data_IF_005081847091
#
_entry.id   IF_005081847091
#
_cell.length_a   1.000
_cell.length_b   1.000
_cell.length_c   1.000
_cell.angle_alpha   90.00
_cell.angle_beta   90.00
_cell.angle_gamma   90.00
#
_symmetry.space_group_name_H-M   'P 1'
#
loop_
_entity.id
_entity.type
_entity.pdbx_description
1 polymer ?
#
# COMPACT_ATOMS: atom_id res chain seq x y z
N UNK A 1 10.04 -11.22 19.57
CA UNK A 1 8.88 -12.42 18.69
C UNK A 1 8.69 -13.28 19.66
N UNK A 2 7.18 -13.17 20.40
CA UNK A 2 6.04 -13.33 21.11
C UNK A 2 5.62 -14.66 20.40
N UNK A 3 5.59 -15.65 19.53
CA UNK A 3 4.94 -16.15 18.62
C UNK A 3 6.37 -17.44 18.94
N UNK A 4 7.46 -17.33 19.07
CA UNK A 4 8.02 -18.21 19.49
C UNK A 4 8.22 -19.10 20.80
N UNK A 5 7.70 -18.06 21.90
CA UNK A 5 7.69 -18.71 23.10
C UNK A 5 6.41 -19.44 23.13
N UNK A 6 5.26 -19.25 22.53
CA UNK A 6 3.33 -19.46 22.58
C UNK A 6 3.74 -21.08 22.09
N UNK A 7 4.76 -21.59 21.07
CA UNK A 7 4.59 -22.81 20.22
C UNK A 7 5.48 -23.76 20.22
N UNK A 8 5.74 -24.76 19.96
CA UNK A 8 6.60 -25.97 20.29
C UNK A 8 7.77 -25.88 18.84
N UNK A 9 8.69 -26.28 19.35
CA UNK A 9 9.70 -26.50 18.54
C UNK A 9 9.51 -26.61 16.52
N UNK A 10 8.89 -28.08 16.58
CA UNK A 10 8.39 -28.03 15.45
C UNK A 10 7.63 -27.45 14.79
N UNK A 11 6.81 -26.67 14.89
CA UNK A 11 5.76 -25.17 14.48
C UNK A 11 5.65 -24.35 14.52
N UNK A 12 7.28 -24.03 14.88
CA UNK A 12 7.82 -22.30 14.86
C UNK A 12 7.89 -22.20 13.58
N UNK A 13 8.40 -22.70 12.53
CA UNK A 13 8.00 -22.43 10.91
C UNK A 13 6.96 -22.26 10.60
N UNK A 14 5.69 -22.44 10.91
CA UNK A 14 4.67 -22.48 10.34
C UNK A 14 3.75 -21.43 11.21
N UNK A 15 4.42 -21.34 11.91
CA UNK A 15 3.96 -19.66 12.65
C UNK A 15 4.43 -18.39 12.30
N UNK A 16 5.65 -18.60 11.78
CA UNK A 16 6.54 -17.52 11.13
C UNK A 16 5.69 -17.38 9.83
N UNK A 17 5.76 -18.41 9.21
CA UNK A 17 4.94 -18.44 8.01
C UNK A 17 3.48 -17.33 7.74
N UNK A 18 2.50 -18.06 8.56
CA UNK A 18 1.63 -17.58 8.89
C UNK A 18 1.74 -16.32 9.25
N UNK A 19 2.13 -15.90 9.94
CA UNK A 19 2.69 -14.67 10.84
C UNK A 19 3.29 -13.30 9.54
N UNK A 20 3.60 -13.74 9.12
CA UNK A 20 4.36 -13.07 7.42
C UNK A 20 3.47 -12.92 6.40
N UNK A 21 2.28 -14.16 6.11
CA UNK A 21 1.53 -14.26 5.04
C UNK A 21 0.55 -13.08 5.54
N UNK A 22 0.04 -12.87 6.80
CA UNK A 22 -1.32 -11.89 7.69
C UNK A 22 -0.40 -10.53 7.09
N UNK A 23 0.52 -10.27 7.49
CA UNK A 23 1.14 -8.94 7.33
C UNK A 23 0.95 -8.77 5.95
N UNK A 24 1.69 -9.29 4.75
CA UNK A 24 1.74 -9.25 3.49
C UNK A 24 0.18 -9.23 3.15
N UNK A 25 -0.99 -9.70 3.63
CA UNK A 25 -1.94 -9.92 2.67
C UNK A 25 -2.45 -8.04 3.74
N UNK A 26 -2.34 -7.83 4.53
CA UNK A 26 -2.77 -6.82 5.04
C UNK A 26 -1.99 -5.20 4.68
N UNK A 27 -0.97 -5.62 4.08
CA UNK A 27 -0.10 -4.79 3.34
C UNK A 27 -0.55 -4.65 1.80
N UNK A 28 -1.13 -5.51 1.41
CA UNK A 28 -0.89 -5.34 -0.24
C UNK A 28 -2.58 -4.91 -0.75
N UNK A 29 -3.83 -4.47 0.34
CA UNK A 29 -5.09 -4.63 0.05
C UNK A 29 -5.00 -2.58 -0.03
N UNK A 30 -4.22 -2.07 1.02
CA UNK A 30 -4.40 -1.13 1.26
C UNK A 30 -3.36 -0.25 0.04
N UNK A 31 -2.38 -1.12 -0.62
CA UNK A 31 -1.49 -0.34 -1.35
C UNK A 31 -2.14 0.19 -2.85
N UNK A 32 -3.01 -0.60 -3.40
CA UNK A 32 -4.15 -0.83 -4.39
C UNK A 32 -4.90 0.96 -3.97
N UNK A 33 -5.56 0.43 -3.03
CA UNK A 33 -6.85 1.37 -1.98
C UNK A 33 -5.65 3.03 -2.40
N UNK A 34 -4.46 2.94 -1.68
CA UNK A 34 -3.45 4.31 -1.78
C UNK A 34 -3.13 4.52 -2.79
N UNK A 35 -3.18 4.18 -3.91
CA UNK A 35 -2.42 4.19 -5.31
C UNK A 35 -4.03 4.83 -6.16
N UNK A 36 -5.38 4.37 -5.99
CA UNK A 36 -6.45 4.79 -6.48
C UNK A 36 -6.67 6.26 -6.24
N UNK A 37 -6.47 6.58 -4.42
CA UNK A 37 -6.30 8.17 -4.31
C UNK A 37 -5.41 8.55 -4.36
N UNK A 38 -4.48 8.85 -5.03
CA UNK A 38 -3.14 9.22 -5.19
C UNK A 38 -3.44 9.83 -6.80
N UNK A 39 -4.34 9.42 -7.65
CA UNK A 39 -4.52 9.16 -8.88
C UNK A 39 -5.69 10.50 -8.31
N UNK A 40 -6.82 10.27 -8.02
CA UNK A 40 -7.35 11.35 -7.59
C UNK A 40 -6.82 12.26 -7.17
N UNK A 41 -5.89 12.39 -6.65
CA UNK A 41 -5.56 13.75 -5.82
C UNK A 41 -4.70 14.41 -6.89
N UNK A 42 -4.07 13.60 -8.08
CA UNK A 42 -3.37 14.19 -8.68
C UNK A 42 -4.07 14.56 -9.79
N UNK A 43 -5.35 14.74 -10.44
CA UNK A 43 -6.29 15.32 -10.85
C UNK A 43 -6.12 16.93 -10.68
N UNK A 44 -5.83 17.40 -11.24
CA UNK A 44 -5.83 18.98 -11.85
C UNK A 44 -7.29 19.40 -12.10
N UNK A 45 -7.56 19.18 -13.55
CA UNK A 45 -9.04 19.21 -13.82
C UNK A 45 -9.93 18.36 -13.94
N UNK A 46 -10.73 17.86 -13.60
CA UNK A 46 -11.54 17.04 -14.12
C UNK A 46 -12.65 17.05 -15.41
N UNK A 47 -12.57 16.15 -16.14
CA UNK A 47 -13.09 16.29 -17.76
C UNK A 47 -14.89 16.52 -17.32
N UNK A 48 -15.34 17.36 -17.70
CA UNK A 48 -16.86 17.54 -17.64
C UNK A 48 -17.40 17.40 -18.77
N UNK A 49 -18.23 16.41 -19.41
CA UNK A 49 -18.74 15.71 -20.37
C UNK A 49 -20.75 15.71 -19.97
N UNK A 50 -21.29 16.63 -20.95
CA UNK A 50 -22.76 16.40 -20.53
C UNK A 50 -22.98 17.02 -19.53
N UNK A 51 -22.59 17.35 -18.62
CA UNK A 51 -22.89 17.84 -17.17
C UNK A 51 -22.23 16.55 -16.02
N UNK A 52 -21.65 15.72 -16.36
CA UNK A 52 -21.90 14.55 -15.44
C UNK A 52 -19.89 14.66 -15.24
N UNK A 53 -19.31 14.62 -14.18
CA UNK A 53 -17.76 14.61 -13.64
C UNK A 53 -17.61 12.76 -14.43
N UNK A 54 -16.72 13.25 -15.44
CA UNK A 54 -15.79 12.10 -16.22
C UNK A 54 -14.72 11.70 -15.75
N UNK A 55 -13.94 11.10 -16.48
CA UNK A 55 -12.43 10.70 -16.51
C UNK A 55 -11.88 12.35 -16.24
N UNK A 56 -10.30 12.44 -15.42
CA UNK A 56 -9.81 13.48 -15.13
C UNK A 56 -8.90 13.95 -16.38
N UNK A 57 -9.19 15.23 -17.18
CA UNK A 57 -8.60 15.13 -17.81
C UNK A 57 -7.12 15.79 -18.42
N UNK A 58 -6.29 16.29 -17.05
CA UNK A 58 -5.38 17.10 -16.69
C UNK A 58 -4.72 16.31 -15.83
N UNK A 59 -3.61 15.09 -15.38
CA UNK A 59 -2.70 14.81 -14.10
C UNK A 59 -1.40 15.76 -14.21
N UNK A 60 -1.31 16.00 -12.84
CA UNK A 60 -0.22 16.62 -12.61
C UNK A 60 0.60 14.99 -12.35
N UNK A 61 2.02 15.23 -13.56
CA UNK A 61 2.89 14.24 -13.27
C UNK A 61 4.08 14.30 -12.48
N UNK A 62 4.06 15.54 -11.86
CA UNK A 62 4.99 15.64 -10.75
C UNK A 62 4.81 15.46 -9.30
N UNK A 63 3.42 15.50 -8.70
CA UNK A 63 2.65 15.08 -8.06
C UNK A 63 2.32 13.75 -8.09
N UNK A 64 1.95 13.44 -8.98
CA UNK A 64 1.26 12.00 -8.81
C UNK A 64 2.81 10.91 -8.60
N UNK A 65 4.18 11.73 -9.36
CA UNK A 65 5.18 10.87 -9.08
C UNK A 65 6.48 10.87 -7.81
N UNK A 66 5.98 12.29 -6.70
CA UNK A 66 6.63 12.59 -5.63
C UNK A 66 5.64 11.46 -4.92
N UNK A 67 4.20 11.65 -4.71
CA UNK A 67 3.57 10.51 -4.16
C UNK A 67 3.70 9.25 -4.13
N UNK A 68 3.62 8.95 -5.43
CA UNK A 68 4.06 7.18 -5.45
C UNK A 68 5.36 6.78 -4.96
N UNK A 69 5.79 7.54 -5.61
CA UNK A 69 7.79 7.24 -4.89
C UNK A 69 8.06 7.31 -3.41
N UNK A 70 6.89 8.26 -2.82
CA UNK A 70 6.41 8.87 -1.23
C UNK A 70 6.02 7.23 -0.51
N UNK A 71 4.80 6.67 -1.15
CA UNK A 71 4.16 5.94 -0.24
C UNK A 71 5.12 4.66 -0.81
N UNK A 72 5.65 4.55 -1.84
CA UNK A 72 6.46 2.97 -2.23
C UNK A 72 7.65 3.05 -1.17
N UNK A 73 8.23 4.08 -1.13
CA UNK A 73 9.43 3.98 0.00
C UNK A 73 9.05 4.12 1.32
N UNK A 74 7.50 5.17 1.51
CA UNK A 74 7.40 4.29 3.22
C UNK A 74 6.72 2.91 3.66
N UNK A 75 6.04 2.56 2.37
CA UNK A 75 5.29 0.85 2.45
C UNK A 75 6.74 0.32 2.80
N UNK A 76 8.21 0.23 1.67
CA UNK A 76 8.87 -0.02 2.28
C UNK A 76 9.25 -0.32 3.35
N UNK A 77 9.74 0.98 3.83
CA UNK A 77 10.64 0.94 5.41
C UNK A 77 9.66 0.36 6.51
N UNK A 78 8.11 0.81 6.48
CA UNK A 78 7.10 -0.22 7.32
C UNK A 78 7.74 -1.97 7.33
N UNK A 79 7.89 -1.96 6.26
CA UNK A 79 7.93 -3.81 5.89
C UNK A 79 9.45 -3.98 6.56
N UNK A 80 9.94 -2.77 6.45
CA UNK A 80 11.91 -3.13 6.52
C UNK A 80 11.43 -3.48 8.16
N UNK A 81 11.38 -2.43 8.75
CA UNK A 81 11.18 -2.05 10.19
C UNK A 81 10.38 -2.65 11.06
N UNK A 82 9.10 -3.78 10.44
CA UNK A 82 9.03 -4.69 11.15
C UNK A 82 9.36 -6.04 11.36
N UNK A 83 10.15 -6.30 10.14
CA UNK A 83 11.45 -7.59 10.03
C UNK A 83 12.53 -6.86 10.43
N UNK A 84 13.10 -6.11 11.04
CA UNK A 84 14.07 -6.23 11.57
C UNK A 84 14.11 -6.16 13.37
#
# INVERSE_FOLDING_TARGET
>A
MVTMRSVDRAERPLALGLQFVIIRLLANIPAPLICARIIDAACEHWRITCGRQGNCAFYDLVKLNKYLMGTSKYLQLITFLEVV
#
